data_IF_640923566822
#
_entry.id   IF_640923566822
#
_cell.length_a   1.000
_cell.length_b   1.000
_cell.length_c   1.000
_cell.angle_alpha   90.00
_cell.angle_beta   90.00
_cell.angle_gamma   90.00
#
_symmetry.space_group_name_H-M   'P 1'
#
loop_
_entity.id
_entity.type
_entity.pdbx_description
1 polymer ?
#
# COMPACT_ATOMS: atom_id res chain seq x y z
N UNK A 1 24.91 19.82 -10.07
CA UNK A 1 24.33 18.75 -9.30
C UNK A 1 23.25 19.25 -8.88
N UNK A 2 21.78 18.26 -9.09
CA UNK A 2 20.52 17.87 -8.29
C UNK A 2 20.98 17.23 -7.13
N UNK A 3 21.02 17.58 -6.18
CA UNK A 3 21.43 17.03 -4.81
C UNK A 3 19.98 15.80 -4.89
N UNK A 4 20.68 14.56 -4.58
CA UNK A 4 19.61 13.82 -4.60
C UNK A 4 19.34 12.92 -3.35
N UNK A 5 18.19 13.27 -2.83
CA UNK A 5 17.60 13.20 -1.44
C UNK A 5 17.09 11.77 -1.43
N UNK A 6 17.63 11.31 -0.28
CA UNK A 6 16.97 9.45 0.27
C UNK A 6 15.52 9.92 0.56
N UNK A 7 14.66 9.14 0.11
CA UNK A 7 13.47 9.07 0.80
C UNK A 7 13.68 7.15 1.61
N UNK A 8 12.83 7.22 2.32
CA UNK A 8 12.85 5.86 2.87
C UNK A 8 11.09 5.76 2.98
N UNK A 9 10.94 4.61 2.20
CA UNK A 9 9.23 3.91 2.34
C UNK A 9 9.01 3.23 2.98
N UNK A 10 8.22 3.43 4.27
CA UNK A 10 7.55 1.70 4.76
C UNK A 10 5.96 1.45 4.48
N UNK A 11 6.41 0.27 3.67
CA UNK A 11 4.53 0.30 3.46
C UNK A 11 4.37 -1.08 4.91
N UNK A 12 3.10 -0.49 5.46
CA UNK A 12 2.43 -1.55 6.39
C UNK A 12 0.93 -2.34 6.00
N UNK A 13 1.61 -3.67 6.13
CA UNK A 13 0.32 -4.54 5.36
C UNK A 13 0.21 -5.89 5.79
N UNK A 14 0.02 -6.37 6.03
CA UNK A 14 -0.16 -8.50 5.77
C UNK A 14 0.02 -8.50 4.19
N UNK A 15 0.94 -8.61 3.78
CA UNK A 15 1.27 -9.23 2.02
C UNK A 15 1.34 -10.58 2.21
N UNK A 16 0.09 -10.95 2.10
CA UNK A 16 -0.21 -12.82 2.42
C UNK A 16 -0.70 -13.43 1.52
N UNK A 17 -0.35 -13.55 0.00
CA UNK A 17 0.97 -13.61 0.01
C UNK A 17 1.59 -12.31 -0.74
N UNK A 18 2.63 -11.90 -1.02
CA UNK A 18 3.20 -10.68 -1.66
C UNK A 18 3.20 -11.26 -3.17
N UNK A 19 2.69 -9.87 -4.05
CA UNK A 19 2.09 -9.90 -5.19
C UNK A 19 3.24 -8.76 -6.16
N UNK A 20 2.98 -9.00 -7.55
CA UNK A 20 4.05 -8.40 -8.25
C UNK A 20 3.45 -6.91 -7.89
N UNK A 21 2.38 -6.63 -7.85
CA UNK A 21 1.13 -5.34 -7.29
C UNK A 21 1.69 -4.68 -6.20
N UNK A 22 2.26 -5.63 -5.31
CA UNK A 22 2.76 -4.81 -3.81
C UNK A 22 4.07 -4.60 -3.99
N UNK A 23 4.63 -4.92 -4.51
CA UNK A 23 5.89 -4.54 -5.18
C UNK A 23 5.70 -2.94 -5.98
N UNK A 24 5.22 -3.14 -7.15
CA UNK A 24 4.88 -1.75 -7.81
C UNK A 24 4.73 -0.78 -7.12
N UNK A 25 3.78 -0.86 -5.99
CA UNK A 25 3.63 -0.17 -4.96
C UNK A 25 4.33 0.97 -4.71
N UNK A 26 5.86 0.33 -4.50
CA UNK A 26 7.21 0.99 -4.03
C UNK A 26 7.42 2.07 -5.24
N UNK A 27 7.24 0.99 -6.82
CA UNK A 27 7.47 1.87 -7.60
C UNK A 27 7.10 3.30 -7.54
N UNK A 28 6.04 2.94 -7.81
CA UNK A 28 5.37 4.24 -8.22
C UNK A 28 5.50 5.72 -7.17
N UNK A 29 5.27 4.96 -5.54
CA UNK A 29 5.80 6.20 -4.70
C UNK A 29 7.23 6.74 -4.70
N UNK A 30 7.94 5.72 -5.37
CA UNK A 30 9.57 6.34 -5.86
C UNK A 30 9.44 7.51 -6.60
N UNK A 31 8.90 6.81 -8.20
CA UNK A 31 8.64 7.75 -8.93
C UNK A 31 7.99 9.45 -8.67
N UNK A 32 7.04 9.56 -8.04
CA UNK A 32 6.14 10.47 -7.36
C UNK A 32 7.16 11.35 -6.76
N UNK A 33 7.96 10.84 -5.28
CA UNK A 33 8.79 11.56 -4.76
C UNK A 33 10.08 12.23 -5.00
N UNK A 34 10.15 12.47 -6.24
CA UNK A 34 11.16 13.25 -7.37
C UNK A 34 11.05 14.64 -6.92
N UNK A 35 11.94 15.24 -5.98
CA UNK A 35 12.86 16.34 -5.40
C UNK A 35 11.65 16.98 -3.94
N UNK A 36 12.94 16.78 -3.01
CA UNK A 36 12.71 17.41 -1.65
C UNK A 36 13.95 17.43 -1.11
N UNK A 37 14.29 18.26 0.77
CA UNK A 37 14.98 18.93 0.96
C UNK A 37 16.03 18.23 2.18
N UNK A 38 16.07 16.86 2.14
CA UNK A 38 16.75 16.24 3.04
C UNK A 38 15.65 14.51 2.97
N UNK A 39 16.22 13.75 3.73
CA UNK A 39 15.92 12.29 4.06
C UNK A 39 14.52 12.25 4.85
N UNK A 40 13.60 11.98 4.12
CA UNK A 40 11.81 11.83 4.78
C UNK A 40 11.83 10.38 4.69
N UNK A 41 10.96 10.13 5.51
CA UNK A 41 10.76 8.64 6.14
C UNK A 41 9.09 9.03 6.04
N UNK A 42 8.67 8.33 4.80
CA UNK A 42 7.18 8.19 4.54
C UNK A 42 6.22 6.63 4.81
N UNK A 43 4.71 6.83 4.91
CA UNK A 43 3.90 5.66 5.14
C UNK A 43 3.38 5.82 3.69
N UNK A 44 4.07 4.21 2.97
CA UNK A 44 3.54 3.54 2.17
C UNK A 44 2.31 2.85 2.28
N UNK A 45 0.91 3.82 1.11
CA UNK A 45 0.03 2.77 1.57
C UNK A 45 -0.99 2.92 0.46
N UNK A 46 -1.76 1.84 0.38
CA UNK A 46 -3.43 2.05 -0.79
C UNK A 46 -4.12 2.74 -0.46
N UNK A 47 -5.23 2.85 -0.45
CA UNK A 47 -6.61 3.95 -0.83
C UNK A 47 -7.31 3.42 0.39
N UNK A 48 -7.25 1.99 0.17
CA UNK A 48 -8.40 1.48 1.82
C UNK A 48 -7.34 1.42 2.89
N UNK A 49 -6.56 1.74 2.88
CA UNK A 49 -5.55 1.95 4.38
C UNK A 49 -6.03 3.58 4.80
N UNK A 50 -5.85 4.37 3.55
CA UNK A 50 -6.17 5.89 4.19
C UNK A 50 -7.60 5.67 4.64
N UNK A 51 -8.91 5.35 3.95
CA UNK A 51 -9.86 5.01 4.77
C UNK A 51 -10.44 4.39 5.87
N UNK A 52 -9.51 3.55 6.47
CA UNK A 52 -9.23 2.90 7.53
C UNK A 52 -9.30 4.31 8.93
N UNK A 53 -8.47 5.08 8.56
CA UNK A 53 -8.52 6.32 9.89
C UNK A 53 -9.32 6.53 10.04
N UNK A 54 -10.58 6.37 9.53
CA UNK A 54 -12.18 7.33 9.82
C UNK A 54 -12.94 5.75 10.65
N UNK A 55 -11.83 4.82 10.80
CA UNK A 55 -13.16 3.75 11.11
C UNK A 55 -12.48 3.42 12.79
N UNK A 56 -14.06 3.80 13.04
CA UNK A 56 -14.01 4.25 14.80
C UNK A 56 -13.26 2.53 15.30
N UNK A 57 -12.16 3.24 16.66
CA UNK A 57 -12.05 2.26 17.60
C UNK A 57 -10.63 1.10 17.09
N UNK A 58 -10.17 1.66 15.18
CA UNK A 58 -9.01 1.22 14.51
C UNK A 58 -8.01 2.11 15.19
N UNK A 59 -8.19 3.80 14.96
CA UNK A 59 -7.13 4.01 14.77
C UNK A 59 -6.97 5.31 15.93
N UNK A 60 -5.84 5.62 16.99
CA UNK A 60 -6.20 6.66 17.59
C UNK A 60 -5.94 7.76 17.08
N UNK A 61 -6.91 8.74 16.98
CA UNK A 61 -6.42 10.59 16.72
C UNK A 61 -5.14 10.69 16.55
N UNK A 62 -4.66 10.71 17.64
CA UNK A 62 -3.18 11.41 18.31
C UNK A 62 -2.48 10.41 17.07
N UNK A 63 -2.25 9.38 16.80
CA UNK A 63 -1.33 8.49 16.08
C UNK A 63 -1.43 8.80 14.47
N UNK A 64 -3.08 9.14 14.00
CA UNK A 64 -3.13 9.10 12.92
C UNK A 64 -2.69 11.04 12.44
N UNK A 65 -2.69 12.01 13.36
CA UNK A 65 -1.96 13.07 13.72
C UNK A 65 -0.69 12.54 13.29
N UNK A 66 -0.07 12.44 13.92
CA UNK A 66 1.67 12.05 14.17
C UNK A 66 1.68 11.59 13.08
N UNK A 67 1.63 10.28 12.09
CA UNK A 67 1.43 10.06 11.18
C UNK A 67 1.42 11.23 9.74
N UNK A 68 0.64 12.00 9.89
CA UNK A 68 0.15 12.55 8.56
C UNK A 68 1.24 14.16 8.77
N UNK A 69 1.17 14.39 10.22
CA UNK A 69 2.05 15.57 10.65
C UNK A 69 3.36 15.48 10.59
N UNK A 70 4.15 14.57 11.08
CA UNK A 70 5.63 14.19 11.14
C UNK A 70 6.51 13.50 10.03
N UNK A 71 5.72 12.49 9.27
CA UNK A 71 6.14 11.80 8.46
C UNK A 71 5.63 12.28 7.11
N UNK A 72 4.27 12.18 7.14
CA UNK A 72 3.75 12.24 5.75
C UNK A 72 3.44 10.86 5.44
N UNK A 73 2.75 11.10 4.24
CA UNK A 73 1.88 9.67 3.32
C UNK A 73 1.81 9.84 1.77
N UNK A 74 2.32 7.85 1.26
CA UNK A 74 2.02 8.35 0.05
C UNK A 74 1.03 7.48 0.01
N UNK A 75 -0.13 7.64 -0.75
CA UNK A 75 -1.29 6.82 -0.87
C UNK A 75 -1.49 6.50 -2.16
N UNK A 76 -1.26 5.25 -2.94
CA UNK A 76 -1.39 4.64 -4.07
C UNK A 76 -2.87 4.48 -4.64
N UNK A 77 -3.67 5.40 -5.44
CA UNK A 77 -4.74 4.87 -6.05
C UNK A 77 -5.29 3.90 -5.87
N UNK A 78 -6.75 3.08 -5.65
CA UNK A 78 -7.07 1.79 -6.22
C UNK A 78 -8.20 2.24 -6.31
N UNK A 79 -8.79 0.92 -7.77
CA UNK A 79 -10.52 1.12 -8.28
C UNK A 79 -11.19 1.08 -6.65
N UNK A 80 -12.41 1.64 -6.87
CA UNK A 80 -13.14 1.86 -5.85
C UNK A 80 -13.22 2.75 -4.68
N UNK A 81 -11.86 3.26 -4.87
CA UNK A 81 -11.48 4.23 -3.36
C UNK A 81 -11.48 5.81 -4.02
N UNK A 82 -11.88 6.63 -3.22
CA UNK A 82 -11.45 8.19 -3.51
C UNK A 82 -10.72 8.82 -2.19
N UNK A 83 -9.45 8.94 -2.60
CA UNK A 83 -8.86 9.27 -1.32
C UNK A 83 -9.00 10.87 -1.24
N UNK A 84 -9.27 11.45 -1.99
CA UNK A 84 -9.46 13.05 -2.20
C UNK A 84 -10.92 13.01 -0.70
N UNK A 85 -11.61 12.88 -1.27
CA UNK A 85 -13.19 12.59 0.03
C UNK A 85 -12.81 12.21 1.49
N UNK A 86 -11.56 10.98 1.89
CA UNK A 86 -11.21 10.48 2.19
C UNK A 86 -10.47 11.81 3.24
N UNK A 87 -9.69 12.60 2.60
CA UNK A 87 -8.85 13.67 2.86
C UNK A 87 -9.55 14.79 3.49
N UNK A 88 -10.90 15.01 2.26
CA UNK A 88 -11.94 15.99 2.91
C UNK A 88 -12.78 15.62 4.19
N UNK A 89 -12.91 14.77 4.36
CA UNK A 89 -14.10 14.10 4.99
C UNK A 89 -13.37 14.09 6.40
N UNK A 90 -11.93 14.00 6.84
CA UNK A 90 -11.12 13.73 8.04
C UNK A 90 -11.02 15.40 8.26
N UNK A 91 -10.89 15.74 9.15
CA UNK A 91 -10.30 16.95 10.08
C UNK A 91 -8.58 16.88 9.93
N UNK A 92 -8.38 16.07 10.65
CA UNK A 92 -7.25 15.76 10.99
C UNK A 92 -6.35 15.66 9.44
N UNK A 93 -6.94 14.92 8.33
CA UNK A 93 -6.05 14.90 7.05
C UNK A 93 -5.99 16.11 5.91
N UNK A 94 -7.34 16.66 6.59
CA UNK A 94 -7.56 17.94 5.09
C UNK A 94 -6.44 19.04 6.09
N UNK A 95 -6.55 18.82 7.26
CA UNK A 95 -5.57 20.16 7.94
C UNK A 95 -3.75 19.45 7.39
N UNK A 96 -4.07 18.31 7.65
CA UNK A 96 -2.15 17.83 7.21
C UNK A 96 -2.13 17.43 5.57
N UNK A 97 -3.03 17.57 4.54
CA UNK A 97 -3.15 17.21 3.05
C UNK A 97 -2.25 17.34 2.39
N UNK A 98 -1.08 18.64 3.04
CA UNK A 98 -0.15 18.96 2.18
C UNK A 98 1.23 18.18 2.30
N UNK A 99 1.03 16.87 3.41
CA UNK A 99 2.05 16.01 3.42
C UNK A 99 1.41 14.75 2.72
N UNK A 100 0.39 14.50 2.31
CA UNK A 100 -0.59 13.46 2.05
C UNK A 100 -0.30 13.34 0.73
N UNK A 101 0.43 12.71 0.09
CA UNK A 101 0.90 12.25 -1.51
C UNK A 101 -0.16 11.52 -2.64
N UNK A 102 -0.48 11.65 -3.31
CA UNK A 102 -1.60 10.99 -3.88
C UNK A 102 -0.97 10.83 -5.11
N UNK A 103 -0.37 9.12 -4.98
CA UNK A 103 0.60 8.64 -6.23
C UNK A 103 -0.65 8.01 -7.37
N UNK A 104 -0.64 8.16 -8.69
CA UNK A 104 -2.06 7.79 -9.66
C UNK A 104 -0.92 6.37 -10.15
N UNK A 105 -1.54 5.54 -9.89
CA UNK A 105 -1.58 3.85 -10.71
C UNK A 105 -2.05 3.67 -12.18
N UNK A 106 -1.35 4.57 -13.55
CA UNK A 106 -2.28 4.73 -14.61
C UNK A 106 -2.40 2.80 -15.11
N UNK A 107 -2.38 2.19 -14.09
CA UNK A 107 -2.88 0.42 -14.46
C UNK A 107 -3.49 0.23 -13.48
N UNK A 108 -5.35 -0.58 -13.85
CA UNK A 108 -5.93 -0.78 -12.89
C UNK A 108 -5.45 -2.34 -12.18
N UNK A 109 -5.42 -1.96 -10.88
CA UNK A 109 -5.03 -2.70 -9.88
C UNK A 109 -5.78 -3.53 -9.16
N UNK A 110 -6.34 -4.36 -9.33
CA UNK A 110 -7.52 -4.89 -9.01
C UNK A 110 -7.44 -6.47 -7.94
N UNK A 111 -5.70 -6.51 -8.38
CA UNK A 111 -5.15 -7.90 -7.68
C UNK A 111 -4.95 -8.13 -5.87
N UNK A 112 -5.80 -8.72 -5.06
CA UNK A 112 -5.44 -9.08 -3.80
C UNK A 112 -5.57 -10.45 -3.53
N UNK A 113 -4.35 -10.22 -2.29
CA UNK A 113 -4.24 -11.59 -1.95
C UNK A 113 -5.18 -12.22 -1.01
N UNK A 114 -6.40 -11.77 -1.22
CA UNK A 114 -7.30 -13.04 -0.86
C UNK A 114 -7.54 -13.66 -2.32
N UNK A 115 -8.24 -13.11 -3.15
CA UNK A 115 -7.98 -13.50 -4.58
C UNK A 115 -7.10 -14.87 -4.72
N UNK A 116 -5.55 -14.42 -4.52
CA UNK A 116 -4.69 -15.02 -4.76
C UNK A 116 -4.77 -16.59 -4.19
N UNK A 117 -4.81 -16.26 -2.84
CA UNK A 117 -5.42 -17.23 -1.96
C UNK A 117 -6.20 -18.22 -2.20
N UNK A 118 -7.64 -17.76 -2.64
CA UNK A 118 -8.81 -18.58 -3.27
C UNK A 118 -8.82 -19.15 -4.39
N UNK A 119 -7.67 -18.39 -5.96
CA UNK A 119 -7.02 -19.17 -6.80
C UNK A 119 -6.02 -20.33 -6.48
N UNK A 120 -5.05 -20.41 -5.72
CA UNK A 120 -4.48 -21.49 -4.97
C UNK A 120 -4.88 -22.63 -4.64
N UNK A 121 -6.44 -22.25 -3.38
CA UNK A 121 -6.82 -23.23 -2.88
C UNK A 121 -8.02 -24.17 -4.03
N UNK A 122 -8.15 -23.27 -5.38
CA UNK A 122 -8.96 -24.37 -6.04
C UNK A 122 -8.12 -25.07 -7.16
N UNK A 123 -6.66 -24.86 -6.91
CA UNK A 123 -5.73 -25.20 -8.46
C UNK A 123 -5.20 -24.39 -9.60
N UNK A 124 -5.70 -23.46 -8.91
CA UNK A 124 -5.68 -22.58 -10.42
C UNK A 124 -4.44 -21.64 -10.27
N UNK A 125 -3.67 -21.88 -11.69
CA UNK A 125 -2.35 -20.73 -11.67
C UNK A 125 -2.15 -19.48 -11.47
N UNK A 126 -1.48 -18.71 -10.35
CA UNK A 126 -1.17 -17.72 -10.23
C UNK A 126 0.35 -17.31 -10.81
N UNK A 127 0.57 -17.91 -12.11
CA UNK A 127 1.84 -17.05 -12.30
C UNK A 127 1.26 -15.64 -12.99
N UNK A 128 2.84 -15.09 -12.99
CA UNK A 128 2.51 -13.71 -13.23
C UNK A 128 2.09 -13.17 -12.38
N UNK A 129 0.82 -12.93 -11.34
CA UNK A 129 0.52 -12.91 -10.05
C UNK A 129 1.44 -12.62 -9.18
N UNK A 130 2.47 -13.22 -9.02
CA UNK A 130 3.35 -13.28 -7.90
C UNK A 130 4.74 -13.58 -8.49
N UNK A 131 5.77 -13.54 -7.58
CA UNK A 131 7.15 -13.13 -7.86
C UNK A 131 7.37 -15.21 -7.51
N UNK A 132 8.05 -15.53 -9.03
CA UNK A 132 8.46 -16.75 -9.26
C UNK A 132 9.13 -17.82 -7.84
N UNK A 133 9.55 -16.95 -7.04
CA UNK A 133 10.59 -16.93 -6.25
C UNK A 133 9.10 -17.23 -5.19
N UNK A 134 8.18 -16.56 -5.35
CA UNK A 134 7.32 -16.96 -4.05
C UNK A 134 6.58 -18.51 -4.72
N UNK A 135 5.99 -18.26 -5.67
CA UNK A 135 4.98 -19.53 -5.75
C UNK A 135 5.75 -20.76 -5.98
N UNK A 136 7.10 -20.33 -5.93
CA UNK A 136 7.87 -21.48 -5.54
C UNK A 136 8.20 -22.43 -3.96
N UNK A 137 7.86 -21.08 -3.28
CA UNK A 137 7.66 -21.69 -1.94
C UNK A 137 6.57 -21.57 -1.44
N UNK A 138 5.54 -20.95 -2.12
CA UNK A 138 4.12 -21.83 -1.85
C UNK A 138 4.02 -23.48 -1.92
N UNK A 139 4.38 -23.67 -3.22
CA UNK A 139 4.54 -24.89 -3.22
C UNK A 139 5.03 -26.23 -2.47
N UNK A 140 6.28 -25.39 -2.11
CA UNK A 140 7.53 -26.29 -1.44
C UNK A 140 6.72 -26.41 -0.02
N UNK A 141 5.72 -25.14 0.81
CA UNK A 141 5.30 -25.70 2.04
C UNK A 141 3.76 -25.76 2.37
N UNK A 142 3.21 -25.87 0.81
CA UNK A 142 2.24 -26.42 0.75
C UNK A 142 1.15 -25.52 1.14
N UNK A 143 1.31 -24.12 1.39
CA UNK A 143 0.74 -23.21 1.82
C UNK A 143 -0.86 -22.95 0.75
N UNK A 144 -1.53 -22.52 1.79
CA UNK A 144 -3.48 -22.09 0.68
C UNK A 144 -3.91 -23.24 -0.09
N UNK A 145 -3.70 -24.35 0.69
CA UNK A 145 -4.13 -25.83 -0.07
C UNK A 145 -5.68 -25.51 0.55
N UNK A 146 -6.78 -26.22 0.33
CA UNK A 146 -7.89 -26.51 0.85
C UNK A 146 -8.03 -26.26 1.96
N UNK A 147 -7.13 -27.53 2.66
CA UNK A 147 -7.39 -28.47 3.67
C UNK A 147 -6.89 -27.43 5.05
N UNK A 148 -6.19 -25.93 4.67
CA UNK A 148 -5.27 -24.83 5.17
C UNK A 148 -6.63 -23.55 6.57
N UNK A 149 -7.92 -24.05 6.57
CA UNK A 149 -8.66 -23.03 6.80
C UNK A 149 -9.01 -23.84 8.39
#
# INVERSE_FOLDING_TARGET
MKSRIPVVLLACGSFNPITNMHLRLFEVARDHLHQTAGPELKLLCGADVLKTFQTPNLWKDAHVQEIVEKFGIVCVSRTGHNPKEYISGSPILHRYRHNIHLAREPVQNELSSTYVRQALSQGHSVKYLLPDAVIAYIKDHNLYTRDSS
#
